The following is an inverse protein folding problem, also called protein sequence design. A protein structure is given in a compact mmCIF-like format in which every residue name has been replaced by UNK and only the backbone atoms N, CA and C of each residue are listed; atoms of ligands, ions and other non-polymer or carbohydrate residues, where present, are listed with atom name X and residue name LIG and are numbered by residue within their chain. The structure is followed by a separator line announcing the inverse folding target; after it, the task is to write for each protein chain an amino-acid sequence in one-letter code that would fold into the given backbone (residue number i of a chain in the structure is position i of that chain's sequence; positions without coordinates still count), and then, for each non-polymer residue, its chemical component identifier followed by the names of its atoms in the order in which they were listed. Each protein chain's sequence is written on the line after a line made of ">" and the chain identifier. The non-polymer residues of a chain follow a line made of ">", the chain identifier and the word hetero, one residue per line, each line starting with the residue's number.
data_IF_704653213277
#
_entry.id   IF_704653213277
#
_cell.length_a   1.000
_cell.length_b   1.000
_cell.length_c   1.000
_cell.angle_alpha   90.00
_cell.angle_beta   90.00
_cell.angle_gamma   90.00
#
_symmetry.space_group_name_H-M   'P 1'
#
loop_
_entity.id
_entity.type
_entity.pdbx_description
1 polymer ?
#
# COMPACT_ATOMS: atom_id res chain seq x y z
N UNK A 1 -12.78 11.47 -12.28
CA UNK A 1 -11.18 11.02 -11.92
C UNK A 1 -11.10 10.03 -13.01
N UNK A 2 -10.30 10.35 -14.39
CA UNK A 2 -9.85 9.08 -14.80
C UNK A 2 -9.21 8.03 -14.32
N UNK A 3 -9.42 6.63 -15.07
CA UNK A 3 -8.36 5.82 -14.60
C UNK A 3 -7.00 5.41 -14.57
N UNK A 4 -6.84 6.63 -15.72
CA UNK A 4 -5.17 6.23 -15.99
C UNK A 4 -4.83 7.58 -14.38
N UNK A 5 -5.21 8.49 -13.90
CA UNK A 5 -4.97 9.10 -12.75
C UNK A 5 -5.24 8.53 -11.69
N UNK A 6 -5.92 7.57 -11.64
CA UNK A 6 -5.89 6.50 -10.31
C UNK A 6 -4.46 5.72 -10.79
N UNK A 7 -4.44 4.66 -11.65
CA UNK A 7 -3.20 4.44 -11.72
C UNK A 7 -1.80 4.89 -11.26
N UNK A 8 -1.25 5.92 -12.30
CA UNK A 8 -0.57 6.85 -11.60
C UNK A 8 0.05 6.79 -9.99
N UNK A 9 -1.36 7.79 -9.51
CA UNK A 9 -1.19 7.59 -8.29
C UNK A 9 -0.32 6.38 -7.19
N UNK A 10 -1.58 5.10 -7.81
CA UNK A 10 -0.80 4.21 -6.58
C UNK A 10 0.37 3.13 -7.36
N UNK A 11 0.71 3.58 -8.50
CA UNK A 11 2.01 3.47 -8.96
C UNK A 11 3.49 4.05 -8.08
N UNK A 12 2.70 5.62 -7.72
CA UNK A 12 3.91 6.41 -7.06
C UNK A 12 3.88 5.55 -5.46
N UNK A 13 2.56 5.64 -5.38
CA UNK A 13 2.25 5.04 -3.50
C UNK A 13 3.41 3.48 -3.35
N UNK A 14 3.12 2.58 -4.73
CA UNK A 14 3.97 1.35 -4.57
C UNK A 14 5.42 1.98 -4.54
N UNK A 15 5.91 2.54 -5.29
CA UNK A 15 7.54 3.05 -5.73
C UNK A 15 8.07 3.90 -4.35
N UNK A 16 7.13 4.39 -3.99
CA UNK A 16 7.46 5.14 -2.32
C UNK A 16 7.32 4.10 -1.05
N UNK A 17 6.62 3.38 -1.31
CA UNK A 17 6.61 2.18 0.00
C UNK A 17 7.50 1.24 -0.54
N UNK A 18 8.19 0.88 -1.74
CA UNK A 18 9.39 0.01 -1.96
C UNK A 18 10.97 1.03 -1.60
N UNK A 19 10.99 2.51 -1.58
CA UNK A 19 12.06 3.02 -0.94
C UNK A 19 11.98 3.11 0.20
N UNK A 20 10.84 2.93 0.92
CA UNK A 20 10.95 3.07 2.24
C UNK A 20 11.06 1.48 2.77
N UNK A 21 11.22 0.63 1.99
CA UNK A 21 11.25 -0.41 2.58
C UNK A 21 13.39 -0.81 2.33
N UNK A 22 13.70 -0.38 1.67
CA UNK A 22 14.78 -0.32 0.79
C UNK A 22 16.15 0.16 1.81
N UNK A 23 15.41 1.45 2.24
CA UNK A 23 15.54 2.20 3.68
C UNK A 23 15.88 1.57 4.94
N UNK A 24 14.57 1.44 5.45
CA UNK A 24 13.95 1.01 6.60
C UNK A 24 13.99 -0.73 6.17
N UNK A 25 14.46 -1.91 6.90
CA UNK A 25 14.50 -2.98 7.32
C UNK A 25 12.99 -3.56 7.70
N UNK A 26 11.91 -3.78 7.34
CA UNK A 26 10.90 -3.42 7.70
C UNK A 26 10.61 -4.89 7.91
N UNK A 27 10.89 -5.25 8.97
CA UNK A 27 10.46 -6.88 9.70
C UNK A 27 8.60 -7.06 9.66
N UNK A 28 8.49 -8.09 9.68
CA UNK A 28 7.38 -8.67 9.67
C UNK A 28 6.28 -7.51 10.60
N UNK A 29 6.76 -7.58 11.57
CA UNK A 29 5.80 -6.61 12.36
C UNK A 29 5.27 -5.24 11.89
N UNK A 30 6.60 -4.39 11.26
CA UNK A 30 6.26 -3.48 10.77
C UNK A 30 5.50 -2.98 9.20
N UNK A 31 5.40 -4.21 8.40
CA UNK A 31 4.58 -4.60 7.41
C UNK A 31 3.43 -4.38 7.69
N UNK A 32 2.94 -5.47 8.35
CA UNK A 32 1.42 -5.28 9.34
C UNK A 32 1.12 -4.34 9.66
N UNK A 33 2.15 -3.13 10.62
CA UNK A 33 1.49 -2.21 10.98
C UNK A 33 1.40 -0.95 9.87
N UNK A 34 2.09 -1.06 8.65
CA UNK A 34 1.70 -0.82 7.42
C UNK A 34 0.41 -0.97 6.70
N UNK A 35 -0.34 -2.19 6.28
CA UNK A 35 -1.02 -3.04 6.19
C UNK A 35 -2.18 -2.27 6.85
N UNK A 36 -2.27 -2.03 8.25
CA UNK A 36 -3.24 -2.12 8.85
C UNK A 36 -3.51 -0.53 8.60
N UNK A 37 -2.40 0.32 8.73
CA UNK A 37 -2.66 1.96 9.07
C UNK A 37 -3.27 2.25 7.83
N UNK A 38 -2.95 1.65 6.23
CA UNK A 38 -3.08 1.89 5.23
C UNK A 38 -4.54 1.51 4.97
N UNK A 39 -5.20 0.17 5.36
CA UNK A 39 -6.38 -0.10 5.69
C UNK A 39 -7.49 1.03 6.13
N UNK A 40 -7.23 0.94 7.10
CA UNK A 40 -7.75 2.41 8.06
C UNK A 40 -8.43 3.10 7.46
N UNK A 41 -6.90 4.04 7.28
CA UNK A 41 -7.05 5.35 6.20
C UNK A 41 -8.01 5.48 5.10
N UNK A 42 -8.31 4.05 4.27
CA UNK A 42 -9.21 3.95 3.27
C UNK A 42 -10.27 3.60 3.73
N UNK A 43 -10.80 3.46 4.78
CA UNK A 43 -11.64 3.13 5.72
C UNK A 43 -12.44 4.39 6.04
N UNK A 44 -11.53 4.90 6.12
CA UNK A 44 -11.95 6.28 6.82
C UNK A 44 -12.30 7.78 5.97
N UNK A 45 -11.58 7.31 4.81
CA UNK A 45 -11.71 8.30 3.78
C UNK A 45 -12.86 7.78 2.76
N UNK A 46 -13.38 7.04 2.80
CA UNK A 46 -15.00 6.23 2.77
C UNK A 46 -14.75 5.52 1.28
N UNK A 47 -13.51 4.79 1.32
CA UNK A 47 -13.24 3.91 -0.01
C UNK A 47 -14.30 2.70 -0.07
N UNK A 48 -14.55 2.26 -1.09
CA UNK A 48 -15.21 0.78 -0.96
C UNK A 48 -14.17 -0.39 0.03
N UNK A 49 -14.97 -1.17 0.79
CA UNK A 49 -13.97 -2.43 1.57
C UNK A 49 -13.40 -3.19 0.55
N UNK A 50 -14.09 -3.52 -0.31
CA UNK A 50 -13.50 -4.45 -1.52
C UNK A 50 -12.30 -3.83 -2.23
N UNK A 51 -12.11 -2.36 -3.29
CA UNK A 51 -11.56 -1.66 -3.57
C UNK A 51 -9.90 -1.88 -2.27
N UNK A 52 -10.37 -1.52 -0.48
CA UNK A 52 -9.24 -1.24 0.24
C UNK A 52 -9.05 -2.23 0.23
N UNK A 53 -9.32 -3.80 0.28
CA UNK A 53 -8.86 -5.06 0.83
C UNK A 53 -7.51 -5.13 -0.69
N UNK A 54 -8.37 -4.63 -1.51
CA UNK A 54 -7.08 -5.20 -2.78
C UNK A 54 -6.12 -4.63 -3.01
N UNK A 55 -6.45 -3.50 -2.39
CA UNK A 55 -4.88 -1.99 -2.66
C UNK A 55 -4.03 -2.66 -2.02
N UNK A 56 -4.80 -2.89 -0.49
CA UNK A 56 -3.98 -3.74 0.58
C UNK A 56 -3.15 -4.64 0.85
N UNK A 57 -3.70 -5.51 -0.09
CA UNK A 57 -3.09 -6.72 -0.82
C UNK A 57 -1.64 -6.63 -1.72
N UNK A 58 -2.23 -5.95 -2.27
CA UNK A 58 -1.13 -5.25 -3.67
C UNK A 58 0.37 -4.71 -2.87
N UNK A 59 -0.23 -3.51 -1.77
CA UNK A 59 1.05 -2.76 -0.96
C UNK A 59 1.84 -3.74 0.13
N UNK A 60 1.20 -5.09 0.18
CA UNK A 60 1.68 -6.04 1.30
C UNK A 60 2.82 -7.17 0.68
N UNK A 61 2.29 -7.51 -0.82
CA UNK A 61 2.92 -7.94 -1.59
C UNK A 61 4.17 -7.52 -2.28
N UNK A 62 3.70 -5.82 -2.73
CA UNK A 62 5.18 -5.33 -2.73
C UNK A 62 6.21 -4.56 -1.95
N UNK A 63 5.54 -4.66 -0.79
CA UNK A 63 6.90 -4.50 0.46
C UNK A 63 7.58 -5.58 0.90
N UNK A 64 6.95 -6.87 0.47
CA UNK A 64 7.41 -7.98 0.60
C UNK A 64 8.17 -9.12 0.07
N UNK A 65 7.87 -8.58 -1.85
CA UNK A 65 9.04 -9.29 -2.35
C UNK A 65 10.71 -9.09 -2.17
N UNK A 66 11.47 -9.76 -1.98
CA UNK A 66 12.74 -9.80 -1.82
C UNK A 66 13.64 -9.13 -3.20
N UNK A 67 14.26 -8.54 -3.39
CA UNK A 67 15.07 -8.63 -4.21
C UNK A 67 15.44 -9.65 -4.69
#
# INVERSE_FOLDING_TARGET
>A
MSLKNLEQKVDALFDTATAFRKEHKLGVYKKARLANTFRWEMKERGYDDSFTEMITEKLVVAVSKKD
#
